data_IF_522559173669
#
_entry.id   IF_522559173669
#
_cell.length_a   1.000
_cell.length_b   1.000
_cell.length_c   1.000
_cell.angle_alpha   90.00
_cell.angle_beta   90.00
_cell.angle_gamma   90.00
#
_symmetry.space_group_name_H-M   'P 1'
#
loop_
_entity.id
_entity.type
_entity.pdbx_description
1 polymer ?
#
# COMPACT_ATOMS: atom_id res chain seq x y z
N UNK A 1 -3.66 19.26 -17.16
CA UNK A 1 -3.30 18.18 -17.13
C UNK A 1 -4.66 17.74 -16.23
N UNK A 2 -5.71 16.66 -16.42
CA UNK A 2 -6.95 16.02 -15.89
C UNK A 2 -6.00 15.11 -14.95
N UNK A 3 -6.29 15.20 -13.68
CA UNK A 3 -6.12 14.41 -12.29
C UNK A 3 -7.55 13.34 -12.50
N UNK A 4 -7.23 12.28 -13.25
CA UNK A 4 -8.03 11.37 -13.80
C UNK A 4 -8.82 10.73 -12.11
N UNK A 5 -8.03 10.37 -11.20
CA UNK A 5 -8.48 9.77 -10.01
C UNK A 5 -8.44 10.75 -9.14
N UNK A 6 -9.00 12.21 -9.43
CA UNK A 6 -9.82 12.96 -8.15
C UNK A 6 -11.30 12.32 -8.45
N UNK A 7 -11.69 12.33 -9.54
CA UNK A 7 -13.19 11.81 -9.70
C UNK A 7 -13.63 10.33 -8.79
N UNK A 8 -12.58 9.48 -8.75
CA UNK A 8 -12.72 8.62 -7.66
C UNK A 8 -12.87 8.62 -6.62
N UNK A 9 -12.15 9.74 -6.10
CA UNK A 9 -12.20 10.41 -4.72
C UNK A 9 -13.74 10.35 -4.40
N UNK A 10 -14.09 10.17 -3.18
CA UNK A 10 -15.93 10.23 -2.86
C UNK A 10 -15.26 11.51 -1.65
N UNK A 11 -15.85 12.56 -1.94
CA UNK A 11 -15.56 13.79 -1.00
C UNK A 11 -17.32 13.78 -0.19
N UNK A 12 -17.06 13.24 0.75
CA UNK A 12 -18.45 13.93 1.91
C UNK A 12 -18.45 15.05 3.17
N UNK A 13 -18.93 16.06 2.71
CA UNK A 13 -18.74 17.40 3.29
C UNK A 13 -18.48 16.93 4.81
N UNK A 14 -19.19 15.89 5.49
CA UNK A 14 -19.10 15.33 6.95
C UNK A 14 -17.78 14.34 7.46
N UNK A 15 -16.95 14.43 6.24
CA UNK A 15 -15.81 13.46 6.01
C UNK A 15 -16.48 12.04 5.29
N UNK A 16 -15.83 11.35 4.94
CA UNK A 16 -16.03 9.56 4.55
C UNK A 16 -16.37 8.82 5.54
N UNK A 17 -17.59 8.26 5.49
CA UNK A 17 -18.07 7.22 7.04
C UNK A 17 -16.79 6.39 6.41
N UNK A 18 -16.20 5.71 7.58
CA UNK A 18 -15.14 4.64 7.96
C UNK A 18 -15.54 3.74 7.44
N UNK A 19 -15.47 3.37 6.13
CA UNK A 19 -16.02 1.96 5.07
C UNK A 19 -14.76 1.53 4.28
N UNK A 20 -15.24 0.12 4.42
CA UNK A 20 -13.60 -0.34 3.55
C UNK A 20 -13.85 -0.07 1.81
N UNK A 21 -15.14 0.76 1.64
CA UNK A 21 -14.86 1.06 0.13
C UNK A 21 -14.81 0.59 -0.81
N UNK A 22 -14.30 -1.07 -1.32
CA UNK A 22 -13.72 -1.98 -1.83
C UNK A 22 -15.15 -1.96 -3.27
N UNK A 23 -14.68 -2.55 -4.61
CA UNK A 23 -15.49 -2.19 -5.56
C UNK A 23 -14.63 -3.18 -6.65
N UNK A 24 -15.20 -3.95 -7.29
CA UNK A 24 -15.10 -5.07 -8.24
C UNK A 24 -13.73 -4.58 -9.48
N UNK A 25 -12.66 -5.11 -9.61
CA UNK A 25 -12.08 -4.27 -10.22
C UNK A 25 -12.28 -4.42 -11.59
N UNK A 26 -13.19 -5.51 -12.09
CA UNK A 26 -13.82 -5.66 -13.78
C UNK A 26 -12.17 -6.12 -14.29
N UNK A 27 -12.98 -5.03 -15.64
CA UNK A 27 -11.83 -5.17 -16.31
C UNK A 27 -10.79 -3.64 -16.42
N UNK A 28 -10.78 -3.15 -15.29
CA UNK A 28 -9.24 -2.52 -14.82
C UNK A 28 -8.17 -3.02 -14.97
N UNK A 29 -7.24 -2.53 -15.49
CA UNK A 29 -5.46 -2.80 -14.87
C UNK A 29 -5.64 -2.97 -13.87
N UNK A 30 -4.69 -4.32 -13.28
CA UNK A 30 -4.33 -4.65 -12.04
C UNK A 30 -3.13 -3.55 -11.34
N UNK A 31 -2.59 -3.78 -12.47
CA UNK A 31 -0.90 -2.74 -12.26
C UNK A 31 -1.07 -1.95 -13.18
N UNK A 32 -0.87 -0.40 -12.68
CA UNK A 32 -0.77 1.00 -13.51
C UNK A 32 0.73 1.58 -13.68
N UNK A 33 0.57 2.15 -14.61
CA UNK A 33 2.03 2.08 -15.17
C UNK A 33 1.93 3.94 -15.89
N UNK A 34 2.33 4.59 -15.08
CA UNK A 34 2.21 6.34 -15.30
C UNK A 34 3.59 6.84 -16.24
N UNK A 35 3.75 8.32 -16.16
CA UNK A 35 4.90 8.86 -15.78
C UNK A 35 5.78 8.47 -14.91
N UNK A 36 5.58 8.41 -14.14
CA UNK A 36 6.68 8.51 -12.66
C UNK A 36 6.98 6.86 -12.78
N UNK A 37 6.76 6.14 -13.62
CA UNK A 37 7.04 4.85 -13.63
C UNK A 37 9.05 4.57 -13.18
N UNK A 38 9.87 5.33 -14.11
CA UNK A 38 11.35 5.17 -14.06
C UNK A 38 11.40 6.23 -12.63
N UNK A 39 11.28 7.47 -11.98
CA UNK A 39 11.92 7.81 -11.10
C UNK A 39 10.80 7.21 -10.15
N UNK A 40 9.97 6.69 -9.87
CA UNK A 40 9.87 5.53 -8.49
C UNK A 40 10.02 4.10 -8.99
N UNK A 41 10.37 3.61 -9.53
CA UNK A 41 11.41 2.21 -9.72
C UNK A 41 13.43 2.90 -9.24
N UNK A 42 13.43 3.67 -9.91
CA UNK A 42 14.88 4.07 -9.42
C UNK A 42 14.98 4.56 -7.63
N UNK A 43 13.50 5.28 -7.30
CA UNK A 43 13.84 5.40 -5.75
C UNK A 43 13.55 4.03 -4.92
N UNK A 44 12.55 3.15 -5.49
CA UNK A 44 12.16 1.83 -4.85
C UNK A 44 13.96 0.92 -5.03
N UNK A 45 14.69 0.69 -5.85
CA UNK A 45 15.98 0.48 -5.67
C UNK A 45 16.73 0.59 -5.38
N UNK A 46 16.85 2.52 -5.15
CA UNK A 46 17.53 2.80 -3.69
C UNK A 46 17.80 3.26 -2.82
N UNK A 47 16.38 2.94 -2.25
CA UNK A 47 15.82 2.23 -0.86
C UNK A 47 15.99 0.91 -0.39
N UNK A 48 15.92 -0.18 -1.51
CA UNK A 48 16.28 -1.29 -1.04
C UNK A 48 17.66 -1.75 -1.09
N UNK A 49 18.64 -0.96 -1.26
CA UNK A 49 20.28 -0.89 -0.86
C UNK A 49 20.24 -0.41 0.23
N UNK A 50 19.41 0.25 0.79
CA UNK A 50 19.61 1.33 2.11
C UNK A 50 18.50 0.08 3.19
N UNK A 51 19.50 -0.84 4.14
CA UNK A 51 19.56 -1.70 4.87
C UNK A 51 17.87 -1.37 6.44
N UNK A 52 18.75 0.32 6.20
CA UNK A 52 17.19 0.99 7.49
C UNK A 52 16.63 1.33 7.06
N UNK A 53 15.93 1.59 6.00
CA UNK A 53 14.64 1.47 5.12
C UNK A 53 13.81 0.70 5.31
N UNK A 54 14.44 -0.77 5.59
CA UNK A 54 13.38 -1.85 5.92
C UNK A 54 11.93 -1.69 4.91
N UNK A 55 12.87 -1.31 3.68
CA UNK A 55 11.59 -1.70 2.44
C UNK A 55 11.29 -3.31 1.93
N UNK A 56 11.86 -4.22 2.67
CA UNK A 56 11.56 -5.53 2.30
C UNK A 56 11.14 -6.66 3.33
N UNK A 57 10.24 -7.15 3.91
CA UNK A 57 10.40 -8.27 5.11
C UNK A 57 9.72 -9.37 5.02
N UNK A 58 10.15 -10.61 5.27
CA UNK A 58 9.29 -11.64 4.68
C UNK A 58 9.37 -12.63 6.24
N UNK A 59 7.98 -13.36 6.58
CA UNK A 59 8.25 -14.58 7.67
C UNK A 59 8.02 -16.09 6.96
N UNK A 60 9.01 -16.92 7.90
CA UNK A 60 9.09 -18.35 7.03
C UNK A 60 7.54 -18.64 5.96
N UNK A 61 8.14 -19.42 5.52
CA UNK A 61 6.98 -20.06 4.38
C UNK A 61 5.95 -19.08 2.96
N UNK A 62 6.63 -17.75 2.90
CA UNK A 62 6.04 -17.36 2.01
C UNK A 62 6.18 -17.48 0.47
N UNK A 63 7.28 -18.23 0.13
CA UNK A 63 8.19 -18.18 -1.04
C UNK A 63 7.27 -18.60 -1.89
N UNK A 64 6.03 -19.53 -1.94
CA UNK A 64 5.42 -20.25 -2.66
C UNK A 64 4.51 -19.47 -2.99
N UNK A 65 3.56 -18.48 -2.16
CA UNK A 65 2.73 -17.68 -2.55
C UNK A 65 3.20 -16.65 -3.40
N UNK A 66 4.84 -15.88 -2.80
CA UNK A 66 5.63 -14.75 -4.07
C UNK A 66 5.89 -15.36 -5.16
N UNK A 67 5.92 -16.67 -4.78
CA UNK A 67 6.24 -17.21 -6.67
C UNK A 67 5.04 -17.57 -7.79
N UNK A 68 3.72 -17.53 -6.78
CA UNK A 68 2.15 -17.48 -7.87
C UNK A 68 2.62 -15.79 -8.28
N UNK A 69 2.76 -14.84 -7.44
CA UNK A 69 2.82 -13.37 -7.59
C UNK A 69 3.88 -13.00 -9.38
N UNK A 70 4.83 -14.06 -9.13
CA UNK A 70 5.61 -14.30 -10.00
C UNK A 70 5.06 -14.78 -11.53
N UNK A 71 4.38 -15.99 -11.45
CA UNK A 71 3.52 -16.09 -12.50
C UNK A 71 2.81 -15.43 -12.63
N UNK A 72 1.72 -14.85 -11.95
CA UNK A 72 0.81 -13.59 -11.79
C UNK A 72 1.38 -12.64 -13.19
N UNK A 73 2.43 -12.12 -12.91
CA UNK A 73 3.35 -10.63 -13.46
C UNK A 73 4.00 -11.45 -15.31
N UNK A 74 4.20 -12.68 -15.24
CA UNK A 74 4.94 -13.50 -16.35
C UNK A 74 3.71 -13.69 -17.32
N UNK A 75 2.56 -14.10 -16.89
CA UNK A 75 0.92 -13.82 -18.09
C UNK A 75 0.41 -12.94 -18.20
N UNK A 76 0.63 -11.70 -18.40
CA UNK A 76 0.88 -10.30 -18.29
C UNK A 76 2.18 -9.42 -18.80
N UNK A 77 3.22 -10.49 -19.27
CA UNK A 77 4.27 -9.94 -19.91
C UNK A 77 4.70 -9.09 -19.47
N UNK A 78 5.31 -8.89 -17.74
CA UNK A 78 5.45 -8.45 -16.84
C UNK A 78 6.76 -8.32 -16.88
N UNK A 79 8.17 -7.33 -17.00
CA UNK A 79 9.63 -7.96 -17.21
C UNK A 79 9.67 -7.73 -15.56
N UNK A 80 10.50 -8.42 -15.17
CA UNK A 80 10.86 -8.37 -13.93
C UNK A 80 12.46 -8.15 -13.42
N UNK A 81 12.75 -7.11 -12.73
CA UNK A 81 14.24 -7.19 -12.23
C UNK A 81 14.48 -8.41 -12.24
N UNK A 82 16.52 -8.32 -12.11
CA UNK A 82 17.17 -9.59 -12.46
C UNK A 82 18.03 -9.07 -11.00
N UNK A 83 18.08 -10.58 -10.68
CA UNK A 83 18.91 -10.93 -8.91
C UNK A 83 18.31 -11.70 -7.96
N UNK A 84 19.02 -12.10 -6.70
CA UNK A 84 18.79 -13.03 -6.46
C UNK A 84 17.81 -12.86 -5.14
N UNK A 85 17.02 -11.75 -5.47
CA UNK A 85 15.82 -11.07 -4.18
C UNK A 85 15.07 -12.60 -4.20
N UNK A 86 13.90 -12.27 -2.90
CA UNK A 86 12.77 -13.09 -2.76
C UNK A 86 12.07 -12.91 -4.17
N UNK A 87 10.86 -13.73 -4.35
CA UNK A 87 10.15 -13.58 -5.06
C UNK A 87 9.13 -12.40 -4.88
N UNK A 88 8.53 -11.89 -4.46
CA UNK A 88 8.13 -11.16 -3.39
C UNK A 88 8.70 -9.64 -4.05
N UNK A 89 10.11 -9.38 -3.33
CA UNK A 89 10.64 -8.22 -3.52
C UNK A 89 11.44 -8.04 -4.85
N UNK A 90 11.68 -9.01 -5.75
CA UNK A 90 11.77 -9.19 -7.26
C UNK A 90 10.42 -8.61 -7.76
N UNK A 91 9.68 -9.06 -7.62
CA UNK A 91 8.27 -8.62 -7.84
C UNK A 91 8.07 -6.73 -7.82
N UNK A 92 7.66 -6.58 -6.41
CA UNK A 92 7.81 -5.18 -5.93
C UNK A 92 8.68 -4.30 -6.64
N UNK A 93 9.57 -4.33 -6.51
CA UNK A 93 10.81 -3.19 -7.75
C UNK A 93 10.94 -3.65 -9.05
N UNK A 94 9.95 -4.12 -9.44
CA UNK A 94 9.55 -4.33 -11.15
C UNK A 94 8.29 -3.60 -11.32
N UNK A 95 7.70 -3.28 -10.57
CA UNK A 95 6.03 -1.84 -10.57
C UNK A 95 6.07 -0.59 -9.97
N UNK A 96 5.33 -0.08 -9.71
CA UNK A 96 5.44 0.86 -9.10
C UNK A 96 4.42 0.83 -7.95
N UNK A 97 3.83 -0.44 -7.74
CA UNK A 97 2.97 -1.14 -7.09
C UNK A 97 3.80 -1.29 -5.48
N UNK A 98 3.08 -0.99 -4.62
CA UNK A 98 3.32 -2.02 -3.28
C UNK A 98 3.30 -2.92 -2.92
N UNK A 99 3.78 -4.31 -2.92
CA UNK A 99 3.37 -5.49 -3.17
C UNK A 99 3.19 -6.17 -1.38
N UNK A 100 1.98 -6.65 -0.72
CA UNK A 100 1.92 -7.64 0.45
C UNK A 100 0.97 -8.50 0.35
N UNK A 101 1.48 -9.41 1.22
CA UNK A 101 1.06 -10.96 1.35
C UNK A 101 0.11 -11.20 2.40
N UNK A 102 -0.93 -11.47 2.39
CA UNK A 102 -1.79 -11.73 3.68
C UNK A 102 -2.11 -13.25 3.80
N UNK A 103 -2.11 -13.85 4.90
CA UNK A 103 -2.06 -15.36 5.06
C UNK A 103 -3.11 -15.14 6.42
N UNK A 104 -4.08 -16.39 6.18
CA UNK A 104 -4.64 -16.64 7.18
C UNK A 104 -3.48 -17.86 8.70
N UNK A 105 -3.64 -17.63 9.57
CA UNK A 105 -2.96 -18.03 10.84
C UNK A 105 -4.13 -18.16 11.65
N UNK A 106 -3.51 -18.89 12.84
CA UNK A 106 -4.26 -19.12 13.88
C UNK A 106 -4.79 -18.17 15.06
N UNK A 107 -3.98 -17.09 14.91
CA UNK A 107 -4.53 -15.69 15.44
C UNK A 107 -5.12 -14.60 14.47
N UNK A 108 -5.46 -15.10 13.10
CA UNK A 108 -6.22 -14.17 11.66
C UNK A 108 -5.30 -13.98 10.53
N UNK A 109 -6.27 -13.23 9.85
CA UNK A 109 -5.45 -12.44 9.19
C UNK A 109 -3.86 -11.82 9.18
N UNK A 110 -2.66 -12.05 8.80
CA UNK A 110 -1.41 -11.33 9.48
C UNK A 110 -0.48 -11.15 7.95
N UNK A 111 -0.05 -9.74 7.99
CA UNK A 111 0.85 -9.55 7.18
C UNK A 111 2.09 -10.46 7.46
N UNK A 112 1.77 -11.46 6.53
CA UNK A 112 2.99 -12.52 5.92
C UNK A 112 4.34 -12.05 5.18
N UNK A 113 4.54 -10.70 4.18
CA UNK A 113 5.42 -10.80 3.53
C UNK A 113 5.22 -9.08 2.95
N UNK A 114 5.75 -8.22 2.98
CA UNK A 114 5.62 -7.68 1.39
C UNK A 114 7.42 -6.54 1.44
N UNK A 115 6.98 -6.09 -0.37
CA UNK A 115 7.83 -5.32 -0.43
C UNK A 115 7.16 -4.14 -0.49
N UNK A 116 7.41 -3.22 0.54
CA UNK A 116 6.71 -1.47 0.90
C UNK A 116 7.90 -0.78 0.40
N UNK A 117 7.84 0.16 -0.29
CA UNK A 117 8.84 1.27 -0.42
C UNK A 117 7.97 2.37 -0.26
N UNK A 118 6.56 2.56 -0.03
CA UNK A 118 6.38 4.25 -0.45
C UNK A 118 5.13 4.11 0.42
N UNK A 119 5.34 3.81 2.43
CA UNK A 119 4.57 3.90 3.21
C UNK A 119 4.02 5.19 3.72
N UNK A 120 2.75 5.43 4.09
CA UNK A 120 1.88 6.56 4.44
C UNK A 120 2.22 6.59 6.19
N UNK A 121 3.53 7.07 7.10
CA UNK A 121 3.15 7.20 8.11
C UNK A 121 3.76 5.56 9.03
N UNK A 122 3.78 5.21 8.30
CA UNK A 122 4.09 3.24 9.45
C UNK A 122 5.28 2.74 8.47
N UNK A 123 6.02 1.85 9.44
CA UNK A 123 7.30 0.73 9.24
C UNK A 123 6.62 -0.28 9.07
N UNK A 124 7.53 -1.11 8.23
CA UNK A 124 7.26 -2.54 7.51
C UNK A 124 7.92 -3.07 9.03
N UNK A 125 8.91 -3.07 9.23
CA UNK A 125 9.11 -4.10 10.26
C UNK A 125 8.53 -3.89 11.97
N UNK A 126 7.77 -2.74 12.33
CA UNK A 126 6.86 -2.77 13.08
C UNK A 126 5.86 -3.66 12.66
N UNK A 127 5.01 -3.81 11.52
CA UNK A 127 4.27 -4.59 11.29
C UNK A 127 4.08 -5.78 10.65
N UNK A 128 5.10 -6.84 10.13
CA UNK A 128 5.54 -8.09 9.66
C UNK A 128 4.75 -8.51 10.90
N UNK A 129 4.36 -9.84 10.42
CA UNK A 129 3.62 -10.72 11.47
C UNK A 129 2.33 -10.56 12.20
N UNK A 130 2.06 -9.06 12.52
CA UNK A 130 0.92 -8.49 13.02
C UNK A 130 -0.13 -9.31 12.34
N UNK A 131 -1.32 -9.53 12.78
CA UNK A 131 -2.70 -9.80 12.75
C UNK A 131 -2.85 -8.20 12.40
N UNK A 132 -4.33 -8.07 11.40
CA UNK A 132 -4.91 -6.92 10.95
C UNK A 132 -5.29 -5.71 11.69
N UNK A 133 -5.92 -6.18 12.56
CA UNK A 133 -5.86 -5.54 13.93
C UNK A 133 -4.77 -4.98 14.53
N UNK A 134 -3.55 -5.45 14.87
CA UNK A 134 -2.73 -4.91 14.98
C UNK A 134 -2.09 -3.97 14.33
N UNK A 135 -2.11 -4.42 12.68
CA UNK A 135 -1.39 -3.84 12.15
C UNK A 135 -2.25 -2.45 11.62
N UNK A 136 -3.73 -1.85 12.10
CA UNK A 136 -4.25 -1.19 12.10
C UNK A 136 -4.37 -0.25 13.54
N UNK A 137 -4.32 -1.02 14.41
CA UNK A 137 -4.36 -0.58 16.00
C UNK A 137 -4.27 1.04 15.91
N UNK A 138 -3.30 1.72 15.08
CA UNK A 138 -2.89 3.13 15.50
C UNK A 138 -4.48 4.20 14.43
N UNK A 139 -5.02 3.23 13.99
CA UNK A 139 -5.90 4.00 13.28
C UNK A 139 -7.41 4.22 13.94
N UNK A 140 -7.63 5.37 14.13
CA UNK A 140 -8.63 5.71 15.54
C UNK A 140 -10.16 5.09 15.07
N UNK A 141 -11.26 4.60 15.51
CA UNK A 141 -11.98 3.99 15.12
C UNK A 141 -11.90 2.36 14.93
N UNK A 142 -10.90 2.07 14.43
CA UNK A 142 -10.53 0.89 13.17
C UNK A 142 -11.41 -0.38 13.96
N UNK A 143 -11.14 -0.70 15.54
CA UNK A 143 -11.84 -1.76 16.51
C UNK A 143 -13.49 -1.77 16.03
N UNK A 144 -13.64 -0.64 16.88
CA UNK A 144 -15.33 -0.84 16.65
C UNK A 144 -16.07 -0.59 15.44
N UNK A 145 -15.75 0.05 14.13
CA UNK A 145 -16.13 0.26 12.98
C UNK A 145 -15.46 -1.09 11.70
N UNK A 146 -14.63 -1.33 11.60
CA UNK A 146 -13.94 -1.62 10.34
C UNK A 146 -13.59 -3.48 10.85
N UNK A 147 -12.82 -3.46 11.97
CA UNK A 147 -12.22 -4.75 12.28
C UNK A 147 -12.77 -6.25 11.76
N UNK A 148 -14.28 -5.85 12.59
CA UNK A 148 -14.84 -6.88 11.72
C UNK A 148 -15.04 -7.29 10.10
N UNK A 149 -15.40 -6.13 9.81
CA UNK A 149 -15.86 -6.19 8.19
C UNK A 149 -14.54 -6.97 7.76
N UNK A 150 -13.50 -6.44 8.21
CA UNK A 150 -12.31 -6.62 7.14
C UNK A 150 -11.63 -8.04 7.39
N UNK A 151 -11.45 -9.01 8.77
CA UNK A 151 -11.82 -10.09 8.68
C UNK A 151 -12.69 -10.81 7.69
N UNK A 152 -14.31 -10.70 8.24
CA UNK A 152 -15.02 -10.68 6.90
C UNK A 152 -14.72 -10.82 5.19
N UNK A 153 -14.23 -9.52 5.31
CA UNK A 153 -13.64 -9.44 4.04
C UNK A 153 -12.72 -10.41 3.17
N UNK A 154 -11.76 -10.57 4.19
CA UNK A 154 -10.32 -11.46 3.80
C UNK A 154 -11.20 -13.18 3.61
N UNK A 155 -12.24 -13.64 5.07
CA UNK A 155 -12.55 -14.88 4.81
C UNK A 155 -13.05 -14.96 3.53
N UNK A 156 -13.93 -13.93 2.95
CA UNK A 156 -14.92 -14.24 1.98
C UNK A 156 -14.47 -13.79 0.42
N UNK A 157 -13.01 -13.44 0.35
CA UNK A 157 -12.31 -12.77 -0.55
C UNK A 157 -12.19 -14.04 -1.40
N UNK A 158 -12.50 -14.04 -2.75
CA UNK A 158 -13.00 -14.94 -3.81
C UNK A 158 -11.52 -14.77 -4.66
N UNK A 159 -11.81 -15.17 -5.69
CA UNK A 159 -10.82 -15.20 -6.98
C UNK A 159 -11.12 -13.87 -7.67
N UNK A 160 -11.73 -12.77 -7.61
CA UNK A 160 -12.02 -11.98 -8.35
C UNK A 160 -11.51 -10.80 -7.60
N UNK A 161 -10.48 -10.25 -8.45
CA UNK A 161 -9.61 -8.87 -7.56
C UNK A 161 -10.84 -7.94 -7.28
N UNK A 162 -10.34 -7.18 -6.57
CA UNK A 162 -11.78 -5.88 -5.89
C UNK A 162 -10.30 -4.88 -5.94
N UNK A 163 -10.66 -3.58 -5.89
CA UNK A 163 -10.03 -2.46 -5.27
C UNK A 163 -10.76 -1.26 -4.57
N UNK A 164 -9.58 -0.56 -3.96
CA UNK A 164 -10.01 0.32 -3.48
C UNK A 164 -9.36 1.81 -3.86
N UNK A 165 -9.79 3.13 -3.13
CA UNK A 165 -8.94 4.15 -3.30
C UNK A 165 -9.04 4.84 -2.26
N UNK A 166 -7.82 5.09 -1.50
CA UNK A 166 -7.82 6.19 0.28
C UNK A 166 -6.92 7.51 -0.63
N UNK A 167 -7.28 8.50 0.32
CA UNK A 167 -6.31 9.53 0.07
C UNK A 167 -6.07 10.25 1.41
N UNK A 168 -5.03 10.96 1.00
CA UNK A 168 -4.55 11.82 2.38
C UNK A 168 -3.63 13.37 1.73
N UNK A 169 -3.72 13.89 3.09
CA UNK A 169 -2.96 14.95 2.46
C UNK A 169 -1.87 14.82 3.21
N UNK A 170 -0.75 15.64 2.83
CA UNK A 170 0.39 15.68 3.35
C UNK A 170 1.00 16.85 3.19
N UNK A 171 2.10 17.83 4.08
CA UNK A 171 2.91 18.49 3.62
C UNK A 171 3.86 18.61 2.94
N UNK A 172 5.16 17.55 2.17
CA UNK A 172 5.52 17.66 1.10
C UNK A 172 5.17 16.14 -0.21
N UNK A 173 5.64 16.24 -1.11
CA UNK A 173 5.49 15.04 -2.07
C UNK A 173 6.26 14.12 -1.73
N UNK A 174 6.73 13.82 -0.99
CA UNK A 174 7.26 12.46 -0.58
C UNK A 174 6.65 11.24 -0.69
N UNK A 175 7.27 9.87 -1.51
CA UNK A 175 6.64 8.80 -1.48
C UNK A 175 7.20 8.00 -0.20
N UNK A 176 8.30 8.15 0.28
CA UNK A 176 8.83 7.27 0.76
C UNK A 176 9.10 8.31 2.61
N UNK A 177 7.62 7.47 4.01
CA UNK A 177 7.20 8.22 4.42
C UNK A 177 7.18 7.30 5.49
N UNK A 178 7.95 7.17 6.43
CA UNK A 178 7.63 5.92 7.38
C UNK A 178 7.35 6.28 8.33
N UNK A 179 7.83 7.46 8.85
CA UNK A 179 7.46 8.73 10.10
C UNK A 179 6.66 9.63 10.54
N UNK A 180 5.96 9.79 11.20
CA UNK A 180 5.32 10.94 11.04
C UNK A 180 6.23 12.40 12.08
N UNK A 181 5.69 13.34 11.72
CA UNK A 181 7.09 14.32 11.63
C UNK A 181 6.91 14.52 13.21
N UNK A 182 7.80 15.05 13.45
CA UNK A 182 8.59 15.33 14.67
C UNK A 182 7.31 16.64 15.42
N UNK A 183 6.39 16.66 16.04
CA UNK A 183 6.38 17.45 16.85
C UNK A 183 4.37 17.29 15.95
N UNK A 184 4.61 16.74 15.15
CA UNK A 184 3.23 16.29 14.49
C UNK A 184 3.29 17.18 13.45
N UNK A 185 2.00 17.04 12.43
CA UNK A 185 1.98 17.97 11.10
C UNK A 185 2.56 19.50 11.08
N UNK A 186 2.94 20.16 10.05
CA UNK A 186 2.75 21.46 10.41
C UNK A 186 1.72 22.43 10.67
N UNK A 187 1.51 22.93 11.08
CA UNK A 187 0.31 24.13 10.88
C UNK A 187 0.63 24.91 10.11
N UNK A 188 -0.34 24.58 8.90
CA UNK A 188 -0.21 25.60 7.83
C UNK A 188 -1.30 26.42 7.79
N UNK A 189 -0.93 27.85 7.49
CA UNK A 189 -1.83 29.05 7.77
C UNK A 189 -2.92 28.78 5.79
N UNK A 190 -4.62 28.85 6.24
CA UNK A 190 -5.25 28.67 5.47
C UNK A 190 -5.30 29.53 4.08
N UNK A 191 -4.51 30.18 3.57
CA UNK A 191 -3.97 31.11 2.84
C UNK A 191 -2.76 29.88 2.00
N UNK A 192 -2.47 29.68 2.93
CA UNK A 192 -0.81 29.31 1.99
C UNK A 192 -1.41 27.24 1.55
N UNK A 193 -2.66 27.08 2.04
CA UNK A 193 -3.47 25.08 1.68
C UNK A 193 -2.86 25.01 0.29
N UNK A 194 -3.44 26.05 -0.47
CA UNK A 194 -2.95 25.27 -1.67
C UNK A 194 -1.72 24.96 -2.44
N UNK A 195 -0.82 25.50 -1.71
CA UNK A 195 0.49 26.06 -1.91
C UNK A 195 1.46 25.07 -1.60
N UNK A 196 1.24 24.50 -0.34
CA UNK A 196 1.62 23.61 1.03
C UNK A 196 1.31 22.57 0.76
N UNK A 197 0.26 22.09 0.56
CA UNK A 197 -0.23 20.53 0.93
C UNK A 197 -0.33 20.00 -0.50
N UNK A 198 0.10 18.87 -0.18
CA UNK A 198 0.01 17.64 -1.43
C UNK A 198 -1.09 16.35 -1.14
N UNK A 199 -1.97 16.40 -1.73
CA UNK A 199 -2.98 15.50 -1.90
C UNK A 199 -2.13 14.00 -2.72
N UNK A 200 -2.11 12.84 -2.00
CA UNK A 200 -1.26 11.89 -1.95
C UNK A 200 -2.85 10.63 -2.39
N UNK A 201 -2.87 9.95 -3.33
CA UNK A 201 -4.24 9.13 -3.43
C UNK A 201 -3.59 7.93 -3.43
N UNK A 202 -3.72 6.97 -2.78
CA UNK A 202 -3.50 5.46 -2.55
C UNK A 202 -4.21 4.58 -3.37
N UNK A 203 -4.26 3.90 -4.32
CA UNK A 203 -5.06 2.82 -4.77
C UNK A 203 -4.46 1.33 -4.60
N UNK A 204 -5.71 0.77 -3.61
CA UNK A 204 -5.13 -0.76 -3.21
C UNK A 204 -6.05 -1.71 -3.91
#
# INVERSE_FOLDING_TARGET
MSIPWLFEINLHPEGPPIQMGTRSLGKRPWLIEDSEKIPELTLKKTLSQNPDAHVFETLENTKEAAEHVIKLFQERDRKLVNGGYHPLERAGLSVQEDLCLIHKRAEGWVLAAASLCFPSRWKLNEKIGRNMSAVHGPVEGYQETLEKKVNIFFDRLGPDPVWRRNWFVHPDDSLYQPDRPVGGDPIIPSSDIREKLFVRSERQ
#
